data_IF_742879768605
#
_entry.id   IF_742879768605
#
_cell.length_a   1.000
_cell.length_b   1.000
_cell.length_c   1.000
_cell.angle_alpha   90.00
_cell.angle_beta   90.00
_cell.angle_gamma   90.00
#
_symmetry.space_group_name_H-M   'P 1'
#
loop_
_entity.id
_entity.type
_entity.pdbx_description
1 polymer ?
#
# COMPACT_ATOMS: atom_id res chain seq x y z
N UNK A 1 26.23 17.25 -0.95
CA UNK A 1 24.69 16.94 -1.86
C UNK A 1 24.13 15.49 -1.02
N UNK A 2 23.35 15.62 -0.41
CA UNK A 2 23.07 14.46 0.44
C UNK A 2 22.23 13.43 -0.45
N UNK A 3 22.40 12.14 -0.46
CA UNK A 3 21.84 11.14 -1.37
C UNK A 3 20.64 10.98 -0.94
N UNK A 4 19.52 11.93 -2.30
CA UNK A 4 18.30 11.64 -1.83
C UNK A 4 17.97 10.02 -1.46
N UNK A 5 17.35 10.00 0.08
CA UNK A 5 17.00 8.27 0.28
C UNK A 5 16.04 8.11 -0.57
N UNK A 6 16.33 7.31 -1.52
CA UNK A 6 15.13 6.87 -2.54
C UNK A 6 14.58 6.27 -2.27
N UNK A 7 12.90 6.19 -2.26
CA UNK A 7 12.13 5.42 -1.85
C UNK A 7 11.22 4.89 -3.42
N UNK A 8 10.37 3.41 -2.89
CA UNK A 8 10.52 3.05 -4.00
C UNK A 8 8.91 3.83 -4.85
N UNK A 9 8.86 3.92 -6.00
CA UNK A 9 7.66 4.71 -6.77
C UNK A 9 6.35 4.35 -6.32
N UNK A 10 5.29 5.38 -6.52
CA UNK A 10 3.99 5.03 -6.12
C UNK A 10 3.92 3.56 -6.50
N UNK A 11 3.66 3.59 -7.79
CA UNK A 11 3.55 2.36 -8.72
C UNK A 11 3.66 1.41 -7.90
N UNK A 12 5.21 1.14 -7.57
CA UNK A 12 5.68 0.04 -7.13
C UNK A 12 5.12 0.07 -5.81
N UNK A 13 4.93 0.70 -4.79
CA UNK A 13 4.28 0.70 -3.69
C UNK A 13 2.72 0.13 -3.77
N UNK A 14 1.90 0.87 -4.57
CA UNK A 14 0.64 0.07 -4.98
C UNK A 14 0.34 -1.25 -5.62
N UNK A 15 1.63 -1.74 -6.15
CA UNK A 15 1.11 -3.00 -6.79
C UNK A 15 2.13 -3.82 -5.41
N UNK A 16 2.17 -3.63 -4.93
CA UNK A 16 2.79 -4.30 -3.39
C UNK A 16 1.93 -4.01 -2.32
N UNK A 17 0.92 -3.21 -2.47
CA UNK A 17 -0.37 -3.35 -1.63
C UNK A 17 -1.28 -3.98 -1.76
N UNK A 18 -1.57 -4.14 -3.28
CA UNK A 18 -2.49 -4.75 -4.04
C UNK A 18 -1.98 -6.43 -3.74
N UNK A 19 -0.79 -6.83 -4.08
CA UNK A 19 -0.01 -8.33 -3.69
C UNK A 19 -0.45 -8.78 -2.54
N UNK A 20 -0.12 -7.99 -1.26
CA UNK A 20 -0.45 -8.07 0.10
C UNK A 20 -1.85 -7.87 0.08
N UNK A 21 -2.56 -7.59 0.15
CA UNK A 21 -3.86 -7.83 -0.09
C UNK A 21 -4.75 -8.79 -0.72
N UNK A 22 -4.36 -9.22 -1.67
CA UNK A 22 -4.79 -10.03 -2.35
C UNK A 22 -4.48 -11.42 -1.55
N UNK A 23 -3.42 -11.69 -1.36
CA UNK A 23 -2.84 -13.08 -0.52
C UNK A 23 -2.99 -12.78 1.13
N UNK A 24 -3.66 -11.75 1.70
CA UNK A 24 -3.74 -11.74 3.37
C UNK A 24 -5.89 -12.17 3.20
N UNK A 25 -6.33 -11.95 2.40
CA UNK A 25 -7.78 -12.35 1.69
C UNK A 25 -8.97 -11.19 2.49
N UNK A 26 -8.59 -11.11 3.89
CA UNK A 26 -9.53 -10.29 4.53
C UNK A 26 -8.94 -9.11 4.89
N UNK A 27 -7.58 -8.62 3.88
CA UNK A 27 -7.72 -6.88 4.39
C UNK A 27 -6.49 -6.92 5.47
N UNK A 28 -6.70 -5.61 5.92
CA UNK A 28 -5.47 -5.56 7.74
C UNK A 28 -5.98 -3.97 7.50
N UNK A 29 -5.41 -3.52 8.45
CA UNK A 29 -5.62 -2.13 9.55
C UNK A 29 -4.45 -1.82 7.97
N UNK A 30 -4.64 -0.05 8.02
CA UNK A 30 -3.65 0.68 7.77
C UNK A 30 -2.20 0.93 8.56
N UNK A 31 -2.36 1.32 9.77
CA UNK A 31 -1.14 1.42 10.45
C UNK A 31 -0.43 -0.10 10.01
N UNK A 32 -0.89 -1.27 9.84
CA UNK A 32 -0.35 -2.72 9.82
C UNK A 32 0.40 -2.69 8.77
N UNK A 33 -0.07 -1.94 7.72
CA UNK A 33 0.16 -2.11 5.77
C UNK A 33 1.50 -1.03 6.09
N UNK A 34 1.99 0.03 6.25
CA UNK A 34 2.90 0.69 6.23
C UNK A 34 3.71 0.44 6.96
N UNK A 35 3.54 -0.22 7.83
CA UNK A 35 4.96 -1.49 8.02
C UNK A 35 5.74 -2.47 7.52
N UNK A 36 4.40 -3.41 7.10
CA UNK A 36 4.32 -4.27 6.29
C UNK A 36 5.18 -4.02 4.99
N UNK A 37 4.48 -3.36 4.60
CA UNK A 37 5.25 -2.36 3.08
C UNK A 37 6.51 -1.92 3.45
N UNK A 38 7.06 -1.59 3.85
CA UNK A 38 8.44 -1.13 4.68
C UNK A 38 9.18 -2.14 4.85
N UNK A 39 8.98 -3.24 5.57
CA UNK A 39 9.54 -4.77 5.47
C UNK A 39 9.75 -5.19 4.23
N UNK A 40 8.52 -5.62 3.34
CA UNK A 40 8.72 -6.29 2.32
C UNK A 40 9.66 -5.09 1.37
N UNK A 41 9.78 -4.40 1.30
CA UNK A 41 10.17 -3.46 0.13
C UNK A 41 11.40 -2.90 0.69
N UNK A 42 12.02 -3.70 2.10
CA UNK A 42 13.55 -4.01 2.43
C UNK A 42 13.58 -2.34 2.49
N UNK A 43 13.38 -1.39 3.37
CA UNK A 43 13.49 0.06 3.62
C UNK A 43 14.45 -0.08 4.56
N UNK A 44 15.45 0.70 4.90
CA UNK A 44 16.37 0.87 5.76
C UNK A 44 15.63 2.03 6.95
N UNK A 45 16.12 1.89 7.81
CA UNK A 45 15.35 2.85 9.07
C UNK A 45 15.90 4.23 8.43
N UNK A 46 16.62 4.63 8.12
CA UNK A 46 17.27 6.30 7.22
C UNK A 46 16.13 6.16 6.47
N UNK A 47 15.40 5.37 5.64
CA UNK A 47 14.21 5.68 4.75
C UNK A 47 12.97 5.79 5.19
N UNK A 48 12.98 4.98 6.32
CA UNK A 48 11.11 4.92 7.45
C UNK A 48 11.73 6.20 7.99
N UNK A 49 12.41 6.80 8.51
CA UNK A 49 12.15 7.69 9.25
C UNK A 49 12.88 9.60 8.66
N UNK A 50 12.31 8.70 7.11
CA UNK A 50 12.74 10.15 6.48
C UNK A 50 12.01 11.26 6.59
N UNK A 51 11.55 12.47 6.98
CA UNK A 51 10.64 13.60 7.30
C UNK A 51 11.11 14.60 6.17
N UNK A 52 9.71 15.08 5.64
CA UNK A 52 9.71 15.82 4.84
C UNK A 52 10.35 17.43 5.49
N UNK A 53 10.95 18.64 4.80
CA UNK A 53 11.58 19.38 5.18
C UNK A 53 9.89 20.43 5.73
N UNK A 54 8.88 20.08 4.93
CA UNK A 54 7.80 21.20 5.07
C UNK A 54 7.17 21.23 6.39
N UNK A 55 6.31 19.98 6.57
CA UNK A 55 5.33 19.39 7.86
C UNK A 55 6.14 18.51 8.75
N UNK A 56 7.13 18.28 8.58
CA UNK A 56 7.93 17.04 9.67
C UNK A 56 7.19 15.63 9.34
N UNK A 57 6.30 15.17 8.52
CA UNK A 57 5.83 14.04 8.00
C UNK A 57 6.60 13.05 7.58
N UNK A 58 6.28 11.98 7.92
CA UNK A 58 7.48 10.39 6.81
C UNK A 58 6.76 10.88 5.56
N UNK A 59 8.39 10.66 5.10
CA UNK A 59 8.29 10.83 3.39
C UNK A 59 7.84 9.14 3.09
N UNK A 60 7.88 7.75 4.02
CA UNK A 60 6.93 6.80 3.71
C UNK A 60 5.98 6.81 3.49
N UNK A 61 5.15 6.99 4.80
CA UNK A 61 3.82 7.36 5.04
C UNK A 61 2.75 8.00 3.88
N UNK A 62 3.99 9.57 3.27
CA UNK A 62 2.81 10.01 1.90
C UNK A 62 3.49 9.36 0.82
N UNK A 63 4.11 8.66 1.09
CA UNK A 63 4.35 7.46 -0.65
C UNK A 63 3.49 6.61 -0.48
N UNK A 64 3.05 5.74 0.79
CA UNK A 64 1.58 4.76 0.73
C UNK A 64 0.55 5.30 0.93
N UNK A 65 0.15 6.50 1.14
CA UNK A 65 -0.83 7.28 0.92
C UNK A 65 -1.27 7.48 -0.63
N UNK A 66 -0.03 7.97 -1.01
CA UNK A 66 -0.07 8.00 -2.62
C UNK A 66 -0.83 6.67 -3.45
N UNK A 67 -0.15 5.77 -3.16
CA UNK A 67 -0.51 4.50 -3.55
C UNK A 67 -1.46 4.01 -3.27
N UNK A 68 -2.34 4.26 -2.26
CA UNK A 68 -3.50 4.00 -1.78
C UNK A 68 -4.80 5.48 -2.27
N UNK A 69 -4.20 6.44 -2.59
CA UNK A 69 -5.04 7.13 -3.89
C UNK A 69 -5.46 6.72 -4.78
N UNK A 70 -4.35 6.39 -5.40
CA UNK A 70 -4.29 5.51 -6.67
C UNK A 70 -5.34 4.51 -7.14
N UNK A 71 -5.16 3.42 -5.69
CA UNK A 71 -5.83 2.27 -6.06
C UNK A 71 -7.25 2.43 -5.75
N UNK A 72 -7.56 3.43 -4.85
CA UNK A 72 -9.03 3.95 -4.68
C UNK A 72 -9.63 4.49 -6.23
N UNK A 73 -8.84 5.47 -6.93
CA UNK A 73 -9.30 6.18 -8.24
C UNK A 73 -9.65 5.24 -8.99
N UNK A 74 -8.74 3.72 -9.10
CA UNK A 74 -9.02 2.97 -9.98
C UNK A 74 -9.95 1.64 -9.23
N UNK A 75 -10.68 2.10 -8.26
CA UNK A 75 -11.46 1.01 -7.84
C UNK A 75 -11.17 -0.37 -7.07
N UNK A 76 -9.75 -0.37 -6.71
CA UNK A 76 -9.20 -1.24 -6.12
C UNK A 76 -9.00 -1.52 -4.73
N UNK A 77 -9.70 -0.69 -3.92
CA UNK A 77 -9.57 -0.91 -2.41
C UNK A 77 -11.46 -0.26 -2.11
N UNK A 78 -11.70 -0.96 -1.09
CA UNK A 78 -13.06 -1.07 -0.68
C UNK A 78 -12.72 0.27 0.24
N UNK A 79 -14.47 0.89 0.09
CA UNK A 79 -14.37 2.54 0.26
C UNK A 79 -14.95 2.14 1.51
N UNK A 80 -15.67 1.12 2.25
CA UNK A 80 -15.73 0.94 3.55
C UNK A 80 -16.13 -0.66 3.87
N UNK A 81 -15.31 -1.17 4.75
CA UNK A 81 -15.27 -2.32 5.07
C UNK A 81 -16.38 -2.68 6.13
N UNK A 82 -17.22 -3.83 6.33
CA UNK A 82 -18.40 -3.80 7.07
C UNK A 82 -17.50 -4.41 8.37
N UNK A 83 -18.02 -4.54 9.43
CA UNK A 83 -17.38 -4.91 10.84
C UNK A 83 -15.90 -4.31 10.98
N UNK A 84 -15.25 -3.68 10.30
CA UNK A 84 -14.11 -3.31 10.55
C UNK A 84 -13.99 -1.69 10.85
N UNK A 85 -12.99 -1.17 11.67
CA UNK A 85 -12.51 -0.28 12.39
C UNK A 85 -12.18 0.54 11.09
N UNK A 86 -12.53 1.47 11.06
CA UNK A 86 -12.16 3.09 10.13
C UNK A 86 -10.45 3.02 9.87
N UNK A 87 -10.23 2.71 8.46
CA UNK A 87 -9.05 2.97 8.25
C UNK A 87 -8.56 1.31 8.39
N UNK A 88 -9.03 0.40 7.27
CA UNK A 88 -8.97 -0.84 7.32
C UNK A 88 -8.93 -0.92 5.68
N UNK A 89 -8.28 -1.57 5.48
CA UNK A 89 -7.73 -1.51 3.61
C UNK A 89 -7.84 -3.31 3.13
N UNK A 90 -8.88 -3.17 2.36
CA UNK A 90 -9.25 -4.34 1.43
C UNK A 90 -9.15 -4.42 0.21
N UNK A 91 -9.14 -5.64 -0.86
CA UNK A 91 -9.37 -5.33 -2.00
C UNK A 91 -10.94 -5.11 -2.25
N UNK A 92 -11.64 -4.17 -3.20
CA UNK A 92 -12.96 -4.19 -4.04
C UNK A 92 -13.37 -5.49 -4.12
N UNK A 93 -14.71 -6.02 -4.07
CA UNK A 93 -14.99 -7.52 -4.83
C UNK A 93 -14.71 -7.13 -6.13
N UNK A 94 -14.85 -6.74 -7.30
CA UNK A 94 -14.66 -6.55 -8.73
C UNK A 94 -12.69 -6.69 -9.21
N UNK A 95 -12.27 -6.18 -8.30
CA UNK A 95 -10.64 -6.06 -7.75
C UNK A 95 -9.99 -7.61 -7.73
N UNK A 96 -10.58 -8.16 -6.76
CA UNK A 96 -10.91 -9.63 -6.14
C UNK A 96 -10.71 -10.66 -7.50
N UNK A 97 -11.65 -10.66 -7.99
CA UNK A 97 -12.55 -11.10 -8.64
C UNK A 97 -11.13 -11.03 -10.32
N UNK A 98 -10.87 -10.21 -10.54
CA UNK A 98 -9.82 -9.41 -11.61
C UNK A 98 -8.52 -9.95 -11.17
N UNK A 99 -8.11 -10.48 -10.39
CA UNK A 99 -7.01 -11.13 -10.00
C UNK A 99 -7.09 -12.46 -9.99
N UNK A 100 -8.26 -12.82 -9.42
CA UNK A 100 -8.78 -14.32 -9.45
C UNK A 100 -8.52 -15.22 -10.88
N UNK A 101 -9.03 -13.83 -11.63
CA UNK A 101 -9.04 -14.22 -12.82
C UNK A 101 -7.58 -14.44 -13.86
N UNK A 102 -6.81 -13.80 -13.42
CA UNK A 102 -5.61 -13.58 -13.92
C UNK A 102 -4.89 -14.02 -13.37
N UNK A 103 -4.76 -14.88 -11.92
CA UNK A 103 -4.01 -15.96 -11.20
C UNK A 103 -4.60 -17.18 -12.37
N UNK A 104 -5.85 -17.55 -12.31
CA UNK A 104 -6.18 -18.73 -13.10
C UNK A 104 -5.93 -19.02 -14.65
N UNK A 105 -5.54 -17.58 -15.45
CA UNK A 105 -4.82 -17.97 -17.06
C UNK A 105 -3.42 -18.32 -16.63
N UNK A 106 -2.60 -17.85 -15.50
CA UNK A 106 -1.42 -18.26 -15.68
C UNK A 106 -0.67 -19.49 -14.66
N UNK A 107 -1.95 -20.45 -14.32
CA UNK A 107 -1.71 -21.41 -13.63
C UNK A 107 -1.74 -22.42 -13.99
#
# INVERSE_FOLDING_TARGET
MGSMLKLPSNEVTAGMLVMMLYFLKNGLPSKDAYQKLADRLGLSAAQRNARMHRDQRLHWENRVQQAVRLLRDLGYLQPYVPGKNRGYWELSDEARALFDRIASVTA
#
